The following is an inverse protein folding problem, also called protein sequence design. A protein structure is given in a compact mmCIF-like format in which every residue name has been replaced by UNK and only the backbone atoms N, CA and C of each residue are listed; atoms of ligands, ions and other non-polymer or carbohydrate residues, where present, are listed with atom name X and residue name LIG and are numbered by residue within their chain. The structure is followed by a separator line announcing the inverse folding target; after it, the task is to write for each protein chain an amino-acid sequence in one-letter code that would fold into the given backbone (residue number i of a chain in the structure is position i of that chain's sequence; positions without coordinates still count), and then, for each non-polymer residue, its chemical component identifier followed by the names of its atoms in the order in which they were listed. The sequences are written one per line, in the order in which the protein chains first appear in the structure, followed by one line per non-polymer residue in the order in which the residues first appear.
data_IF_601617009652
#
_entry.id   IF_601617009652
#
_cell.length_a   1.000
_cell.length_b   1.000
_cell.length_c   1.000
_cell.angle_alpha   90.00
_cell.angle_beta   90.00
_cell.angle_gamma   90.00
#
_symmetry.space_group_name_H-M   'P 1'
#
loop_
_entity.id
_entity.type
_entity.pdbx_description
1 polymer ?
#
# COMPACT_ATOMS: atom_id res chain seq x y z
N UNK A 1 -22.30 -41.30 -29.21
CA UNK A 1 -21.52 -40.35 -29.09
C UNK A 1 -20.18 -40.97 -27.71
N UNK A 2 -19.18 -41.28 -28.19
CA UNK A 2 -18.75 -41.26 -26.83
C UNK A 2 -18.10 -40.11 -25.85
N UNK A 3 -18.31 -39.50 -24.62
CA UNK A 3 -18.22 -38.64 -24.29
C UNK A 3 -16.74 -38.33 -23.49
N UNK A 4 -16.09 -37.34 -24.26
CA UNK A 4 -14.60 -37.15 -24.11
C UNK A 4 -14.25 -36.97 -22.46
N UNK A 5 -13.51 -37.41 -21.91
CA UNK A 5 -13.15 -36.97 -20.49
C UNK A 5 -12.75 -35.24 -20.23
N UNK A 6 -13.46 -34.74 -19.47
CA UNK A 6 -12.99 -33.35 -18.89
C UNK A 6 -11.76 -33.12 -18.88
N UNK A 7 -10.82 -31.87 -19.31
CA UNK A 7 -10.02 -32.05 -18.38
C UNK A 7 -9.26 -31.48 -17.17
N UNK A 8 -8.69 -32.37 -16.34
CA UNK A 8 -8.29 -31.96 -15.21
C UNK A 8 -7.37 -30.57 -14.86
N UNK A 9 -8.37 -29.99 -14.17
CA UNK A 9 -8.00 -28.74 -13.91
C UNK A 9 -7.06 -28.20 -13.23
N UNK A 10 -5.65 -28.85 -13.14
CA UNK A 10 -4.44 -28.89 -12.23
C UNK A 10 -3.97 -26.93 -11.83
N UNK A 11 -4.61 -26.96 -10.72
CA UNK A 11 -4.72 -25.12 -10.24
C UNK A 11 -2.89 -25.15 -9.84
N UNK A 12 -2.45 -23.80 -10.14
CA UNK A 12 -0.95 -23.72 -10.05
C UNK A 12 -0.98 -24.01 -8.58
N UNK A 13 0.74 -24.69 -8.40
CA UNK A 13 1.25 -24.26 -6.93
C UNK A 13 0.86 -22.79 -7.02
N UNK A 14 1.23 -22.45 -5.66
CA UNK A 14 0.83 -20.57 -4.96
C UNK A 14 2.49 -20.72 -5.09
N UNK A 15 3.71 -20.88 -5.58
CA UNK A 15 4.96 -20.58 -5.91
C UNK A 15 5.40 -20.01 -7.66
N UNK A 16 4.54 -20.44 -7.96
CA UNK A 16 4.92 -19.75 -9.53
C UNK A 16 3.87 -18.41 -10.02
N UNK A 17 3.09 -17.80 -8.81
CA UNK A 17 2.88 -16.21 -9.03
C UNK A 17 3.95 -15.26 -9.08
N UNK A 18 4.96 -15.73 -9.37
CA UNK A 18 6.05 -14.68 -9.57
C UNK A 18 6.62 -14.38 -11.16
N UNK A 19 5.51 -13.50 -11.68
CA UNK A 19 5.58 -12.54 -12.80
C UNK A 19 6.07 -11.38 -13.02
N UNK A 20 7.34 -11.27 -13.60
CA UNK A 20 7.96 -10.00 -14.07
C UNK A 20 7.24 -8.23 -14.58
N UNK A 21 6.38 -8.38 -13.70
CA UNK A 21 5.95 -6.66 -13.71
C UNK A 21 6.69 -6.19 -12.55
N UNK A 22 8.36 -5.51 -12.63
CA UNK A 22 8.81 -4.99 -11.40
C UNK A 22 8.05 -4.63 -10.34
N UNK A 23 8.97 -5.37 -9.05
CA UNK A 23 8.61 -4.63 -7.68
C UNK A 23 8.92 -3.65 -7.12
N UNK A 24 7.84 -2.40 -7.40
CA UNK A 24 7.89 -1.16 -7.57
C UNK A 24 7.14 -0.96 -5.88
N UNK A 25 7.21 -0.36 -5.22
CA UNK A 25 6.75 0.21 -4.07
C UNK A 25 6.96 -0.39 -3.05
N UNK A 26 7.87 -1.82 -2.93
CA UNK A 26 8.45 -2.34 -1.77
C UNK A 26 9.45 -1.89 -1.03
N UNK A 27 9.15 -1.82 0.37
CA UNK A 27 10.33 -1.34 1.38
C UNK A 27 9.54 -2.88 2.60
N UNK A 28 10.95 -3.02 3.09
CA UNK A 28 11.11 -4.38 3.87
C UNK A 28 9.70 -5.29 3.75
N UNK A 29 9.58 -5.93 2.51
CA UNK A 29 8.39 -6.67 2.07
C UNK A 29 8.72 -8.14 2.59
N UNK A 30 8.29 -8.52 3.75
CA UNK A 30 7.96 -10.11 4.00
C UNK A 30 6.36 -9.91 4.99
N UNK A 31 5.41 -10.04 4.28
CA UNK A 31 4.43 -9.80 5.15
C UNK A 31 3.90 -11.38 6.02
N UNK A 32 4.85 -12.13 5.80
CA UNK A 32 4.34 -13.01 7.05
C UNK A 32 4.94 -13.06 8.11
N UNK A 33 6.24 -12.33 8.36
CA UNK A 33 6.92 -11.82 9.63
C UNK A 33 6.54 -10.45 10.26
N UNK A 34 5.68 -9.68 8.98
CA UNK A 34 5.33 -8.31 9.30
C UNK A 34 3.95 -7.94 10.67
N UNK A 35 4.52 -6.90 11.53
CA UNK A 35 3.17 -7.38 12.26
C UNK A 35 2.04 -6.07 12.05
N UNK A 36 2.72 -4.99 11.27
CA UNK A 36 2.22 -3.92 11.03
C UNK A 36 2.97 -3.34 9.70
N UNK A 37 1.60 -3.04 8.42
CA UNK A 37 1.71 -2.43 7.12
C UNK A 37 0.92 -1.20 7.01
N UNK A 38 2.04 -0.54 5.73
CA UNK A 38 1.65 0.77 5.18
C UNK A 38 1.68 0.93 4.13
N UNK A 39 0.39 0.68 3.21
CA UNK A 39 0.12 0.41 2.01
C UNK A 39 -0.43 1.96 1.43
N UNK A 40 0.21 2.71 0.61
CA UNK A 40 -0.23 4.08 0.29
C UNK A 40 -0.42 3.72 -1.35
N UNK A 41 -1.27 4.06 -2.14
CA UNK A 41 -1.81 4.30 -3.68
C UNK A 41 -3.06 5.14 -3.81
N UNK A 42 -3.13 5.12 -5.20
CA UNK A 42 -4.06 5.97 -5.63
C UNK A 42 -5.39 4.65 -6.23
N UNK A 43 -6.60 5.04 -7.01
CA UNK A 43 -7.49 4.49 -7.49
C UNK A 43 -7.31 3.32 -8.51
N UNK A 44 -6.07 3.43 -9.20
CA UNK A 44 -5.33 2.38 -10.05
C UNK A 44 -4.75 1.34 -9.52
N UNK A 45 -4.29 1.39 -8.37
CA UNK A 45 -3.85 0.61 -7.57
C UNK A 45 -4.63 -0.18 -6.38
N UNK A 46 -5.79 -0.10 -6.54
CA UNK A 46 -6.78 -1.10 -5.55
C UNK A 46 -6.99 -2.49 -5.83
N UNK A 47 -6.59 -2.60 -7.56
CA UNK A 47 -6.71 -4.27 -7.39
C UNK A 47 -5.67 -4.74 -6.47
N UNK A 48 -4.52 -4.46 -6.44
CA UNK A 48 -3.21 -5.07 -6.49
C UNK A 48 -3.31 -4.34 -4.77
N UNK A 49 -3.91 -3.52 -4.14
CA UNK A 49 -3.95 -3.50 -2.64
C UNK A 49 -4.82 -4.47 -1.99
N UNK A 50 -5.90 -5.01 -2.80
CA UNK A 50 -6.93 -5.79 -2.58
C UNK A 50 -6.20 -7.33 -2.07
N UNK A 51 -5.39 -7.41 -3.47
CA UNK A 51 -4.70 -9.01 -2.86
C UNK A 51 -3.60 -8.81 -1.96
N UNK A 52 -3.07 -8.17 -1.94
CA UNK A 52 -2.13 -7.82 -0.31
C UNK A 52 -3.18 -8.13 0.64
N UNK A 53 -4.15 -7.51 0.66
CA UNK A 53 -5.29 -7.36 1.76
C UNK A 53 -5.25 -8.48 2.53
N UNK A 54 -6.02 -9.46 1.35
CA UNK A 54 -6.25 -10.54 1.15
C UNK A 54 -5.36 -11.61 1.72
N UNK A 55 -4.20 -11.51 1.07
CA UNK A 55 -3.25 -12.48 1.57
C UNK A 55 -2.45 -11.89 3.05
N UNK A 56 -2.81 -11.18 3.96
CA UNK A 56 -2.19 -10.85 5.36
C UNK A 56 -2.48 -11.51 6.15
N UNK A 57 -1.69 -12.11 7.37
CA UNK A 57 -2.25 -12.95 8.24
C UNK A 57 -3.33 -12.17 9.24
N UNK A 58 -3.83 -12.46 10.13
CA UNK A 58 -4.77 -12.01 11.17
C UNK A 58 -4.79 -10.76 11.93
N UNK A 59 -3.04 -11.32 12.22
CA UNK A 59 -2.70 -10.21 13.36
C UNK A 59 -1.62 -9.12 13.09
N UNK A 60 -2.05 -9.30 11.55
CA UNK A 60 -1.50 -7.70 11.09
C UNK A 60 -2.58 -6.75 11.39
N UNK A 61 -1.49 -5.93 11.71
CA UNK A 61 -2.41 -4.18 12.08
C UNK A 61 -1.34 -3.23 10.76
N UNK A 62 -2.33 -2.05 10.33
CA UNK A 62 -1.38 -1.33 9.64
C UNK A 62 -2.71 -0.04 9.16
N UNK A 63 -2.32 0.44 8.37
CA UNK A 63 -2.76 1.61 7.84
C UNK A 63 -2.72 1.59 6.04
N UNK A 64 -3.92 1.94 5.47
CA UNK A 64 -3.69 1.68 3.84
C UNK A 64 -4.80 3.44 3.58
N UNK A 65 -3.65 4.14 2.98
CA UNK A 65 -4.07 5.77 2.42
C UNK A 65 -4.61 5.19 1.23
N UNK A 66 -5.63 5.50 0.34
CA UNK A 66 -5.75 5.74 -0.94
C UNK A 66 -6.17 6.86 -1.22
N UNK A 67 -5.41 7.61 -2.26
CA UNK A 67 -5.80 8.39 -2.85
C UNK A 67 -6.59 8.40 -4.67
N UNK A 68 -7.78 9.53 -4.42
CA UNK A 68 -8.75 9.63 -5.07
C UNK A 68 -8.51 11.25 -5.72
N UNK A 69 -9.05 11.27 -6.53
CA UNK A 69 -9.44 12.57 -6.79
C UNK A 69 -10.63 13.62 -6.70
N UNK A 70 -11.57 12.84 -6.40
CA UNK A 70 -12.64 13.05 -5.64
C UNK A 70 -13.52 12.10 -5.10
N UNK A 71 -14.28 12.37 -3.98
CA UNK A 71 -15.22 11.62 -3.36
C UNK A 71 -16.01 9.96 -3.69
N UNK A 72 -16.51 11.10 -5.19
CA UNK A 72 -17.70 10.46 -6.01
C UNK A 72 -16.31 9.20 -6.17
N UNK A 73 -15.12 8.59 -6.23
CA UNK A 73 -14.30 7.29 -6.71
C UNK A 73 -13.97 7.02 -5.60
N UNK A 74 -14.46 6.62 -4.64
CA UNK A 74 -14.05 6.11 -3.25
C UNK A 74 -15.08 4.81 -3.74
N UNK A 75 -14.02 3.20 -3.23
CA UNK A 75 -14.72 2.27 -3.79
C UNK A 75 -14.49 1.50 -2.34
N UNK A 76 -14.97 0.75 -1.82
CA UNK A 76 -15.11 0.30 -0.48
C UNK A 76 -14.41 -1.01 -0.93
N UNK A 77 -14.02 -1.85 0.04
CA UNK A 77 -13.14 -3.15 0.00
C UNK A 77 -12.88 -3.32 1.04
N UNK A 78 -13.11 -4.81 0.98
CA UNK A 78 -12.80 -5.86 2.54
C UNK A 78 -11.36 -5.17 2.96
N UNK A 79 -11.33 -5.21 4.21
CA UNK A 79 -9.62 -5.06 5.12
C UNK A 79 -9.94 -5.74 6.22
N UNK A 80 -8.88 -6.49 6.72
CA UNK A 80 -8.28 -6.76 8.09
C UNK A 80 -9.15 -6.21 8.97
N UNK A 81 -9.44 -7.41 10.21
CA UNK A 81 -10.14 -5.85 11.00
C UNK A 81 -9.13 -5.16 11.89
N UNK A 82 -7.91 -5.48 11.87
CA UNK A 82 -6.58 -4.37 12.73
C UNK A 82 -6.10 -3.27 11.53
N UNK A 83 -6.31 -3.32 10.11
CA UNK A 83 -6.10 -2.27 9.54
C UNK A 83 -7.07 -1.34 9.10
N UNK A 84 -6.65 -0.24 9.22
CA UNK A 84 -7.32 0.98 8.68
C UNK A 84 -7.09 1.52 7.25
N UNK A 85 -8.78 1.88 6.53
CA UNK A 85 -8.21 2.49 5.37
C UNK A 85 -8.81 4.24 5.03
N UNK A 86 -8.06 4.72 4.68
CA UNK A 86 -8.39 6.77 4.53
C UNK A 86 -8.16 6.72 3.19
N UNK A 87 -9.31 7.21 2.91
CA UNK A 87 -9.55 7.96 1.43
C UNK A 87 -8.96 8.90 1.32
N UNK A 88 -8.42 9.69 0.67
CA UNK A 88 -7.65 11.24 0.54
C UNK A 88 -8.22 11.50 -1.02
N UNK A 89 -9.18 12.03 -0.91
CA UNK A 89 -9.66 13.29 -1.86
C UNK A 89 -9.02 13.97 -2.26
N UNK A 90 -8.27 14.45 -3.23
CA UNK A 90 -7.47 15.60 -3.78
C UNK A 90 -8.18 16.98 -3.71
N UNK A 91 -9.43 17.17 -4.63
CA UNK A 91 -9.78 18.34 -4.71
C UNK A 91 -10.60 18.40 -3.13
N UNK A 92 -10.61 18.08 -2.44
CA UNK A 92 -11.28 18.54 -0.84
C UNK A 92 -10.08 19.55 -0.41
N UNK A 93 -8.63 18.45 -0.27
CA UNK A 93 -8.00 19.27 0.14
C UNK A 93 -7.44 20.57 -0.56
N UNK A 94 -7.30 21.51 0.85
CA UNK A 94 -6.68 22.58 -0.22
C UNK A 94 -4.99 22.57 -0.10
N UNK A 95 -5.19 22.11 -1.65
CA UNK A 95 -3.52 22.14 -2.03
C UNK A 95 -2.64 23.29 -1.76
N UNK A 96 -2.14 24.50 -2.72
CA UNK A 96 -1.44 25.65 -2.15
C UNK A 96 -2.87 26.13 -1.76
N UNK A 97 -2.55 26.74 -0.33
CA UNK A 97 -3.67 28.18 -0.19
C UNK A 97 -3.71 29.55 -0.97
N UNK A 98 -2.21 29.27 -1.54
CA UNK A 98 -2.15 31.10 -2.66
C UNK A 98 -2.77 30.46 -3.37
N UNK A 99 -3.07 29.04 -4.14
CA UNK A 99 -3.23 29.19 -5.47
C UNK A 99 -4.83 28.76 -5.62
N UNK A 100 -5.16 27.99 -4.47
CA UNK A 100 -6.57 27.49 -4.72
C UNK A 100 -6.73 26.23 -5.84
N UNK A 101 -5.12 25.68 -5.55
CA UNK A 101 -4.69 23.93 -6.71
C UNK A 101 -5.36 23.02 -6.07
N UNK A 102 -5.99 21.96 -6.85
CA UNK A 102 -6.00 20.37 -6.03
C UNK A 102 -4.73 20.01 -5.53
N UNK A 103 -4.56 19.64 -4.68
CA UNK A 103 -3.06 18.70 -3.90
C UNK A 103 -2.50 17.74 -5.36
N UNK A 104 -1.57 17.70 -6.49
CA UNK A 104 -0.49 17.23 -6.87
C UNK A 104 -1.08 15.54 -7.04
N UNK A 105 -1.44 14.63 -7.75
CA UNK A 105 -0.99 13.66 -7.56
C UNK A 105 0.57 12.83 -6.65
N UNK A 106 -0.54 12.17 -5.46
CA UNK A 106 0.54 11.32 -4.88
C UNK A 106 0.90 12.33 -3.19
N UNK A 107 0.58 13.66 -3.40
CA UNK A 107 0.98 14.50 -2.65
C UNK A 107 0.40 14.01 -1.61
N UNK A 108 -1.42 14.27 -1.49
CA UNK A 108 -1.89 14.19 -0.33
C UNK A 108 -1.73 12.98 0.36
N UNK A 109 -1.16 11.76 -0.31
CA UNK A 109 -0.87 10.49 0.28
C UNK A 109 0.52 10.20 0.64
N UNK A 110 1.42 11.02 0.13
CA UNK A 110 2.96 10.82 1.02
C UNK A 110 2.50 11.90 2.37
N UNK A 111 1.50 13.08 2.33
CA UNK A 111 1.35 13.57 3.64
C UNK A 111 0.90 13.12 4.53
N UNK A 112 0.02 12.40 4.16
CA UNK A 112 -0.65 11.20 5.45
C UNK A 112 0.12 10.29 5.62
N UNK A 113 0.67 9.49 4.70
CA UNK A 113 1.91 8.32 4.99
C UNK A 113 3.04 8.92 6.03
N UNK A 114 3.92 10.08 5.41
CA UNK A 114 4.53 10.89 6.75
C UNK A 114 4.21 11.07 8.17
N UNK A 115 3.23 11.77 8.08
CA UNK A 115 2.24 11.88 9.36
C UNK A 115 2.24 10.79 10.53
N UNK A 116 1.34 9.69 9.49
CA UNK A 116 1.16 8.52 10.40
C UNK A 116 2.52 7.29 11.11
N UNK A 117 3.33 7.96 10.16
CA UNK A 117 4.92 7.33 10.66
C UNK A 117 5.35 7.89 11.54
N UNK A 118 5.33 9.47 11.98
CA UNK A 118 5.67 10.39 12.75
C UNK A 118 4.93 9.68 14.44
N UNK A 119 3.59 9.33 14.00
CA UNK A 119 3.03 8.65 15.51
C UNK A 119 3.67 7.41 15.76
N UNK A 120 3.44 6.42 14.88
CA UNK A 120 3.96 5.13 14.92
C UNK A 120 4.96 4.93 15.43
N UNK A 121 5.86 5.83 15.07
CA UNK A 121 7.35 5.65 15.74
C UNK A 121 8.03 7.00 16.08
N UNK A 122 7.50 7.24 17.74
CA UNK A 122 8.36 8.01 18.44
C UNK A 122 9.73 8.02 18.24
N UNK A 123 10.80 9.11 18.07
CA UNK A 123 11.90 9.09 17.21
C UNK A 123 13.16 8.15 18.27
N UNK A 124 12.52 8.02 19.51
CA UNK A 124 13.46 7.80 20.70
C UNK A 124 12.67 6.53 21.14
N UNK A 125 12.21 5.40 20.49
CA UNK A 125 12.01 3.99 21.37
C UNK A 125 12.57 2.91 21.86
N UNK A 126 14.08 3.55 21.29
CA UNK A 126 15.09 2.15 21.19
C UNK A 126 15.18 0.63 21.49
N UNK A 127 13.19 0.48 21.36
CA UNK A 127 12.61 -1.01 21.03
C UNK A 127 12.96 -1.36 19.26
N UNK A 128 13.67 -2.57 18.97
CA UNK A 128 13.60 -2.55 17.77
C UNK A 128 11.79 -3.23 17.21
N UNK A 129 11.76 -2.43 16.55
CA UNK A 129 10.69 -2.49 15.40
C UNK A 129 10.33 -3.49 15.32
N UNK A 130 8.25 -4.17 15.28
CA UNK A 130 8.16 -4.97 14.40
C UNK A 130 8.87 -5.06 13.15
N UNK A 131 8.74 -5.72 12.34
CA UNK A 131 9.22 -6.18 11.10
C UNK A 131 8.21 -5.68 10.38
N UNK A 132 8.25 -4.48 9.55
CA UNK A 132 7.68 -3.49 8.86
C UNK A 132 7.35 -3.52 7.51
N UNK A 133 6.25 -4.04 6.67
CA UNK A 133 6.15 -4.00 5.02
C UNK A 133 5.48 -2.76 4.78
N UNK A 134 6.43 -1.98 4.11
CA UNK A 134 5.38 -1.09 2.91
C UNK A 134 5.70 -1.16 1.64
N UNK A 135 3.84 -0.98 1.11
CA UNK A 135 4.41 -0.58 -0.48
C UNK A 135 3.48 0.41 -1.13
N UNK A 136 3.85 1.44 -2.06
CA UNK A 136 3.65 2.52 -2.60
C UNK A 136 3.56 2.02 -3.89
N UNK A 137 2.23 2.56 -4.26
CA UNK A 137 1.77 2.17 -5.72
C UNK A 137 1.71 3.56 -6.70
N UNK A 138 1.76 4.26 -6.10
CA UNK A 138 1.08 5.65 -7.09
C UNK A 138 1.98 5.86 -8.04
N UNK A 139 1.88 5.43 -9.33
CA UNK A 139 2.69 5.13 -10.52
C UNK A 139 2.87 6.74 -10.70
N UNK A 140 3.96 7.24 -11.26
CA UNK A 140 4.33 8.74 -12.32
C UNK A 140 4.45 9.66 -11.20
N UNK A 141 4.12 9.59 -9.67
CA UNK A 141 4.30 10.51 -9.16
C UNK A 141 5.22 11.15 -8.39
N UNK A 142 6.08 11.98 -8.56
CA UNK A 142 7.77 12.64 -7.50
C UNK A 142 7.37 12.50 -6.20
N UNK A 143 6.02 12.22 -5.62
CA UNK A 143 6.06 12.52 -4.13
C UNK A 143 6.33 11.28 -3.55
N UNK A 144 5.30 10.25 -4.39
CA UNK A 144 5.69 8.63 -3.79
C UNK A 144 7.29 8.20 -4.37
N UNK A 145 7.73 8.63 -5.19
CA UNK A 145 8.87 8.31 -5.64
C UNK A 145 10.17 8.93 -4.28
N UNK A 146 10.06 10.00 -3.82
CA UNK A 146 10.24 10.84 -2.40
C UNK A 146 10.16 10.05 -1.52
N UNK A 147 8.83 9.53 -1.58
CA UNK A 147 8.55 8.60 -0.30
C UNK A 147 9.28 7.80 0.03
N UNK A 148 9.48 6.58 -1.19
CA UNK A 148 9.66 5.51 -1.65
C UNK A 148 11.70 5.55 -1.46
N UNK A 149 12.26 6.67 -1.41
CA UNK A 149 13.70 6.69 -1.17
C UNK A 149 13.82 7.03 -0.07
N UNK A 150 12.85 7.83 0.74
CA UNK A 150 13.05 8.14 2.03
C UNK A 150 13.09 6.20 3.21
N UNK A 151 11.63 6.19 2.78
CA UNK A 151 12.02 4.44 3.46
C UNK A 151 12.52 3.99 3.06
N UNK A 152 13.25 3.74 2.12
CA UNK A 152 14.22 2.91 2.10
C UNK A 152 15.92 2.77 2.72
N UNK A 153 15.92 4.38 2.73
CA UNK A 153 16.90 5.25 3.15
C UNK A 153 16.61 4.82 4.69
N UNK A 154 15.56 4.57 5.35
CA UNK A 154 14.96 4.47 6.63
C UNK A 154 14.65 3.23 7.60
N UNK A 155 14.34 2.20 6.43
CA UNK A 155 13.44 1.07 6.26
C UNK A 155 14.43 -0.42 5.88
N UNK A 156 14.76 -0.01 4.44
CA UNK A 156 15.61 -1.01 3.38
C UNK A 156 16.76 -1.74 4.08
N UNK A 157 17.37 -1.32 5.54
CA UNK A 157 18.54 -1.84 6.14
C UNK A 157 17.90 -3.04 7.08
N UNK A 158 17.07 -4.70 6.72
CA UNK A 158 17.82 -5.95 7.65
C UNK A 158 16.95 -6.86 6.07
N UNK A 159 18.38 -7.33 6.10
CA UNK A 159 18.52 -8.60 5.51
C UNK A 159 19.85 -9.06 5.62
#
# INVERSE_FOLDING_TARGET
MPELPLPEFSLPEVSELHDDTAVHGHVGWNPKTATDILIVGDEMDLPEIRDILEALPGWVRGQVFVEVFDRNFVRPFWVPQHVGVTWLARNEREGDPLTGRCAAPGQAAAVAARAWLSEMRPADSGVALPEHCMWIGIRHSPYSRDLQDELQASYGSTA
#
